data_IF_060565124541
#
_entry.id   IF_060565124541
#
_cell.length_a   1.000
_cell.length_b   1.000
_cell.length_c   1.000
_cell.angle_alpha   90.00
_cell.angle_beta   90.00
_cell.angle_gamma   90.00
#
_symmetry.space_group_name_H-M   'P 1'
#
loop_
_entity.id
_entity.type
_entity.pdbx_description
1 polymer ?
#
# COMPACT_ATOMS: atom_id res chain seq x y z
N UNK A 1 13.96 -4.08 -27.97
CA UNK A 1 14.56 -5.16 -26.55
C UNK A 1 13.55 -4.35 -25.82
N UNK A 2 12.22 -4.64 -25.17
CA UNK A 2 11.95 -4.55 -23.80
C UNK A 2 12.27 -5.16 -23.09
N UNK A 3 13.20 -3.85 -22.43
CA UNK A 3 14.41 -4.53 -21.00
C UNK A 3 12.98 -5.49 -19.84
N UNK A 4 14.02 -6.10 -19.49
CA UNK A 4 13.28 -6.81 -18.06
C UNK A 4 13.50 -5.43 -16.76
N UNK A 5 12.16 -4.60 -17.44
CA UNK A 5 12.29 -3.99 -16.02
C UNK A 5 11.16 -4.34 -15.22
N UNK A 6 12.44 -4.03 -13.76
CA UNK A 6 12.10 -5.25 -12.24
C UNK A 6 10.95 -4.16 -11.78
N UNK A 7 9.80 -4.80 -10.56
CA UNK A 7 8.72 -3.98 -10.27
C UNK A 7 9.42 -3.09 -9.53
N UNK A 8 10.36 -3.24 -8.80
CA UNK A 8 11.34 -2.29 -7.69
C UNK A 8 11.99 -0.97 -8.83
N UNK A 9 12.12 -1.09 -10.32
CA UNK A 9 12.15 0.39 -10.87
C UNK A 9 11.81 0.44 -11.35
N UNK A 10 10.49 0.31 -11.29
CA UNK A 10 9.24 1.04 -11.53
C UNK A 10 8.74 2.01 -10.43
N UNK A 11 8.33 1.07 -8.90
CA UNK A 11 8.33 2.13 -7.97
C UNK A 11 8.93 3.02 -7.89
N UNK A 12 10.28 2.99 -7.99
CA UNK A 12 11.30 3.92 -7.80
C UNK A 12 11.37 5.45 -8.70
N UNK A 13 11.01 4.69 -9.81
CA UNK A 13 10.79 5.73 -11.28
C UNK A 13 9.29 6.47 -10.74
N UNK A 14 8.25 5.74 -10.25
CA UNK A 14 7.13 6.48 -10.24
C UNK A 14 7.33 6.91 -9.03
N UNK A 15 7.77 6.95 -7.83
CA UNK A 15 8.29 8.21 -7.12
C UNK A 15 8.62 9.04 -7.29
N UNK A 16 10.20 8.71 -8.14
CA UNK A 16 10.82 10.14 -8.51
C UNK A 16 9.83 10.77 -9.49
N UNK A 17 9.70 10.55 -10.11
CA UNK A 17 8.60 11.23 -11.78
C UNK A 17 7.66 12.17 -10.90
N UNK A 18 6.45 11.18 -9.89
CA UNK A 18 5.84 12.03 -8.95
C UNK A 18 6.21 13.00 -7.53
N UNK A 19 7.45 12.93 -7.13
CA UNK A 19 8.28 13.97 -6.80
C UNK A 19 9.16 15.25 -7.61
N UNK A 20 9.00 15.09 -8.70
CA UNK A 20 9.38 15.97 -9.60
C UNK A 20 8.04 17.21 -10.15
N UNK A 21 7.29 15.97 -10.00
CA UNK A 21 6.19 17.14 -10.27
C UNK A 21 5.57 17.95 -9.15
N UNK A 22 5.98 17.78 -7.50
CA UNK A 22 5.64 17.75 -6.35
C UNK A 22 4.22 17.33 -6.70
N UNK A 23 3.93 16.45 -6.69
CA UNK A 23 2.58 15.69 -6.47
C UNK A 23 2.85 14.77 -5.01
N UNK A 24 2.36 15.04 -4.24
CA UNK A 24 2.19 14.22 -3.00
C UNK A 24 1.77 12.78 -3.09
N UNK A 25 2.20 11.78 -2.80
CA UNK A 25 2.02 10.62 -3.14
C UNK A 25 3.26 9.43 -1.74
N UNK A 26 2.33 8.29 -1.38
CA UNK A 26 3.33 6.71 -1.09
C UNK A 26 3.21 5.79 -1.33
N UNK A 27 3.77 4.98 -1.54
CA UNK A 27 3.30 3.64 -1.84
C UNK A 27 2.80 2.66 -0.54
N UNK A 28 2.20 2.21 -1.12
CA UNK A 28 1.21 1.25 -0.38
C UNK A 28 1.27 -0.40 -0.66
N UNK A 29 0.50 -0.95 -0.11
CA UNK A 29 0.26 -2.35 -1.36
C UNK A 29 1.24 -3.26 -0.52
N UNK A 30 1.39 -4.12 -1.76
CA UNK A 30 2.19 -5.44 -1.58
C UNK A 30 3.82 -4.49 -1.45
N UNK A 31 4.50 -3.73 -1.89
CA UNK A 31 5.63 -3.64 -1.94
C UNK A 31 6.17 -2.76 -0.56
N UNK A 32 4.84 -1.99 -0.08
CA UNK A 32 4.93 -1.70 1.21
C UNK A 32 5.65 -2.60 2.50
N UNK A 33 4.53 -3.78 1.95
CA UNK A 33 4.92 -4.88 2.76
C UNK A 33 6.31 -5.35 2.49
N UNK A 34 6.67 -5.42 1.96
CA UNK A 34 8.27 -6.20 1.39
C UNK A 34 9.18 -5.06 2.47
N UNK A 35 8.66 -3.45 2.15
CA UNK A 35 9.65 -2.54 2.67
C UNK A 35 9.67 -2.55 3.96
N UNK A 36 8.60 -2.69 4.53
CA UNK A 36 8.65 -3.22 5.96
C UNK A 36 9.08 -4.56 6.61
N UNK A 37 9.54 -5.48 5.84
CA UNK A 37 10.53 -6.58 6.25
C UNK A 37 9.82 -7.80 6.07
N UNK A 38 8.41 -8.17 5.36
CA UNK A 38 8.18 -9.00 5.01
C UNK A 38 7.93 -9.54 3.21
N UNK A 39 9.70 -10.25 2.91
CA UNK A 39 9.79 -10.07 1.70
C UNK A 39 8.71 -11.31 0.95
N UNK A 40 7.86 -10.82 -0.07
CA UNK A 40 7.26 -11.76 -0.69
C UNK A 40 7.06 -11.54 -2.04
N UNK A 41 6.55 -12.42 -2.89
CA UNK A 41 6.11 -12.04 -4.22
C UNK A 41 4.83 -11.02 -4.63
N UNK A 42 5.52 -10.02 -5.12
CA UNK A 42 4.22 -8.68 -5.30
C UNK A 42 4.54 -8.73 -6.82
N UNK A 43 3.33 -8.14 -7.35
CA UNK A 43 3.88 -7.99 -8.96
C UNK A 43 2.85 -6.70 -9.54
N UNK A 44 2.07 -6.10 -8.47
CA UNK A 44 1.47 -4.82 -8.69
C UNK A 44 2.07 -3.77 -7.70
N UNK A 45 2.37 -2.21 -8.25
CA UNK A 45 2.53 -1.27 -7.16
C UNK A 45 1.12 -0.27 -7.34
N UNK A 46 1.23 -0.18 -6.02
CA UNK A 46 -0.03 0.21 -5.17
C UNK A 46 0.57 1.32 -4.81
N UNK A 47 -0.05 2.77 -4.80
CA UNK A 47 0.59 4.34 -4.67
C UNK A 47 -0.96 4.83 -4.49
N UNK A 48 -0.94 5.54 -3.20
CA UNK A 48 -2.14 6.65 -2.57
C UNK A 48 -1.52 8.28 -3.00
N UNK A 49 -2.60 8.51 -3.41
CA UNK A 49 -2.35 10.17 -3.79
C UNK A 49 -3.94 10.88 -3.86
N UNK A 50 -3.98 12.12 -3.35
CA UNK A 50 -4.91 13.01 -3.41
C UNK A 50 -5.70 13.30 -4.89
N UNK A 51 -6.84 12.99 -4.85
CA UNK A 51 -7.59 12.62 -5.67
C UNK A 51 -7.86 14.02 -6.36
N UNK A 52 -7.71 14.99 -5.78
CA UNK A 52 -7.41 16.22 -7.31
C UNK A 52 -6.70 16.10 -8.00
N UNK A 53 -5.17 15.41 -7.69
CA UNK A 53 -4.40 15.03 -8.10
C UNK A 53 -4.49 14.36 -9.30
N UNK A 54 -5.69 13.48 -9.24
CA UNK A 54 -5.72 12.62 -10.36
C UNK A 54 -5.43 12.40 -11.90
N UNK A 55 -6.30 13.46 -12.23
CA UNK A 55 -5.93 14.02 -13.91
C UNK A 55 -4.42 14.46 -13.92
N UNK A 56 -3.42 15.47 -13.26
CA UNK A 56 -2.47 15.41 -13.36
C UNK A 56 -1.12 14.43 -13.42
N UNK A 57 -1.66 13.21 -12.53
CA UNK A 57 -0.77 11.78 -12.11
C UNK A 57 -1.06 11.05 -13.58
N UNK A 58 -2.50 11.60 -14.44
CA UNK A 58 -2.47 10.89 -15.46
C UNK A 58 -1.86 11.11 -16.50
N UNK A 59 -1.93 12.45 -16.91
CA UNK A 59 -1.31 13.01 -17.41
C UNK A 59 0.10 12.74 -17.66
N UNK A 60 0.95 12.82 -16.49
CA UNK A 60 1.96 12.57 -16.16
C UNK A 60 2.66 11.23 -16.95
N UNK A 61 1.97 10.22 -16.14
CA UNK A 61 1.86 9.07 -16.87
C UNK A 61 1.45 8.80 -18.02
N UNK A 62 0.95 9.13 -18.73
CA UNK A 62 1.05 8.82 -19.89
C UNK A 62 2.21 9.86 -20.88
N UNK A 63 2.54 10.68 -20.28
CA UNK A 63 3.37 11.54 -21.06
C UNK A 63 4.94 10.51 -20.88
N UNK A 64 4.99 9.75 -19.99
CA UNK A 64 6.47 9.19 -19.79
C UNK A 64 5.87 7.77 -20.21
N UNK A 65 4.91 7.22 -21.16
CA UNK A 65 4.81 6.27 -22.01
C UNK A 65 3.70 5.21 -21.21
N UNK A 66 3.38 5.29 -19.63
CA UNK A 66 2.54 4.35 -19.12
C UNK A 66 1.18 4.33 -20.09
N UNK A 67 0.30 3.16 -20.13
CA UNK A 67 -0.61 3.15 -20.53
C UNK A 67 -2.16 2.89 -19.58
N UNK A 68 -2.77 3.35 -20.06
CA UNK A 68 -4.45 3.18 -19.31
C UNK A 68 -4.66 1.69 -19.58
N UNK A 69 -5.02 0.90 -18.56
CA UNK A 69 -6.01 -0.45 -18.87
C UNK A 69 -7.51 -0.40 -18.55
N UNK A 70 -7.97 0.52 -19.11
CA UNK A 70 -9.94 0.78 -19.01
C UNK A 70 -10.79 -0.36 -18.52
N UNK A 71 -10.04 -2.01 -18.46
CA UNK A 71 -10.47 -2.69 -17.85
C UNK A 71 -10.11 -2.99 -16.70
N UNK A 72 -8.62 -2.90 -16.38
CA UNK A 72 -8.13 -3.30 -14.88
C UNK A 72 -8.51 -1.95 -13.62
N UNK A 73 -8.72 -0.93 -14.60
CA UNK A 73 -8.61 0.65 -13.96
C UNK A 73 -7.20 0.92 -13.66
N UNK A 74 -6.20 0.42 -13.80
CA UNK A 74 -4.72 0.42 -13.84
C UNK A 74 -3.79 1.11 -14.69
N UNK A 75 -2.61 1.37 -14.84
CA UNK A 75 -1.80 1.75 -15.33
C UNK A 75 -0.74 0.81 -15.45
N UNK A 76 -0.33 0.48 -16.69
CA UNK A 76 0.47 -0.46 -17.31
C UNK A 76 1.92 0.47 -17.82
N UNK A 77 3.04 0.02 -16.77
CA UNK A 77 4.30 0.57 -17.77
C UNK A 77 4.50 0.17 -18.70
N UNK A 78 6.17 0.48 -19.37
CA UNK A 78 6.41 -0.02 -20.76
C UNK A 78 6.86 -1.16 -20.70
N UNK A 79 7.15 -1.50 -19.52
CA UNK A 79 7.52 -3.26 -19.42
C UNK A 79 6.45 -3.88 -18.87
N UNK A 80 5.13 -3.49 -18.40
CA UNK A 80 4.06 -4.16 -18.65
C UNK A 80 3.73 -4.27 -16.99
N UNK A 81 4.14 -3.80 -16.37
CA UNK A 81 3.99 -3.63 -14.69
C UNK A 81 3.03 -2.96 -14.48
N UNK A 82 2.06 -3.88 -13.43
CA UNK A 82 0.72 -2.61 -12.59
C UNK A 82 0.75 -2.23 -12.17
N UNK A 83 0.54 -0.61 -12.47
CA UNK A 83 0.56 0.55 -10.96
C UNK A 83 -0.89 1.06 -10.71
N UNK A 84 -1.62 0.81 -9.73
CA UNK A 84 -2.50 1.24 -9.71
C UNK A 84 -2.66 2.36 -8.27
N UNK A 85 -3.58 2.92 -8.30
CA UNK A 85 -3.53 4.63 -7.44
C UNK A 85 -5.11 4.19 -6.75
N UNK A 86 -4.69 4.44 -4.86
CA UNK A 86 -5.69 5.04 -4.10
C UNK A 86 -5.84 6.10 -3.82
N UNK A 87 -6.68 6.57 -3.75
CA UNK A 87 -7.52 8.01 -3.36
C UNK A 87 -7.71 8.24 -1.91
N UNK A 88 -6.53 9.31 -1.01
CA UNK A 88 -6.77 9.22 0.32
C UNK A 88 -8.42 9.91 0.70
N UNK A 89 -8.85 9.15 1.45
CA UNK A 89 -9.96 9.62 2.27
C UNK A 89 -11.01 8.73 1.76
N UNK A 90 -10.85 7.80 0.29
CA UNK A 90 -11.71 6.58 0.27
C UNK A 90 -11.48 5.51 1.25
N UNK A 91 -12.90 4.60 1.09
CA UNK A 91 -12.77 3.82 2.35
C UNK A 91 -12.06 2.45 2.00
N UNK A 92 -11.17 1.94 2.91
CA UNK A 92 -9.84 0.97 2.44
C UNK A 92 -10.71 -0.09 3.18
N UNK A 93 -12.15 -0.77 3.21
CA UNK A 93 -12.86 -1.77 3.10
C UNK A 93 -14.39 -1.69 3.29
N UNK A 94 -15.32 -2.58 2.75
CA UNK A 94 -16.61 -2.48 3.05
C UNK A 94 -16.55 -2.39 4.27
N UNK A 95 -18.21 -1.63 4.58
CA UNK A 95 -18.44 -1.72 6.00
C UNK A 95 -17.46 -0.95 7.41
N UNK A 96 -16.67 -0.47 7.08
CA UNK A 96 -15.96 -0.11 8.06
C UNK A 96 -15.14 1.26 7.70
N UNK A 97 -15.34 2.21 8.76
CA UNK A 97 -14.59 3.74 8.55
C UNK A 97 -12.82 3.55 8.36
N UNK A 98 -12.60 3.14 8.37
CA UNK A 98 -11.30 3.13 7.79
C UNK A 98 -10.78 3.60 6.14
N UNK A 99 -10.43 4.41 6.29
CA UNK A 99 -10.28 5.31 5.32
C UNK A 99 -8.69 5.49 4.64
N UNK A 100 -8.11 5.28 3.54
CA UNK A 100 -7.36 5.72 2.65
C UNK A 100 -6.34 6.46 3.36
N UNK A 101 -5.18 6.50 3.79
CA UNK A 101 -4.47 7.72 4.49
C UNK A 101 -4.20 9.27 3.83
N UNK A 102 -3.81 10.32 4.04
CA UNK A 102 -3.11 11.12 3.38
C UNK A 102 -1.69 10.69 3.26
N UNK A 103 -1.44 11.24 1.48
CA UNK A 103 -0.17 10.77 1.58
C UNK A 103 1.17 11.54 1.91
N UNK A 104 0.26 12.07 2.82
CA UNK A 104 1.59 13.20 3.17
C UNK A 104 1.67 13.42 4.90
N UNK A 105 2.36 14.11 5.94
CA UNK A 105 2.46 13.87 7.10
C UNK A 105 3.13 12.70 7.50
N UNK A 106 3.72 12.96 8.91
CA UNK A 106 4.40 12.06 9.46
C UNK A 106 3.75 11.39 10.06
N UNK A 107 2.36 11.14 10.32
CA UNK A 107 1.81 10.26 11.12
C UNK A 107 1.41 9.42 10.05
N UNK A 108 1.29 9.24 8.40
CA UNK A 108 1.04 8.97 7.88
C UNK A 108 2.28 8.04 7.11
N UNK A 109 2.74 8.28 6.51
CA UNK A 109 4.04 8.06 5.78
C UNK A 109 5.58 8.35 6.54
N UNK A 110 6.38 7.39 5.51
CA UNK A 110 7.71 7.53 6.43
C UNK A 110 8.77 7.13 5.47
N UNK A 111 10.46 7.36 5.01
CA UNK A 111 10.98 7.50 4.33
C UNK A 111 11.76 5.90 4.71
N UNK A 112 11.41 5.04 3.15
CA UNK A 112 12.18 3.52 3.60
C UNK A 112 13.29 3.26 1.95
N UNK A 113 14.24 3.27 2.42
CA UNK A 113 15.71 3.08 1.21
C UNK A 113 15.01 4.24 0.17
N UNK A 114 14.69 5.39 0.59
CA UNK A 114 14.67 6.54 -0.09
C UNK A 114 13.02 6.97 -0.90
N UNK A 115 12.44 5.87 -0.73
CA UNK A 115 11.56 5.64 -1.18
C UNK A 115 10.06 6.08 0.05
N UNK A 116 9.21 7.28 -0.59
CA UNK A 116 7.63 7.62 0.24
C UNK A 116 6.83 6.43 0.53
N UNK A 117 6.67 5.98 1.99
CA UNK A 117 6.36 4.53 2.01
C UNK A 117 4.56 4.94 3.33
N UNK A 118 4.11 4.69 3.09
CA UNK A 118 2.96 4.67 4.07
C UNK A 118 3.26 3.65 5.18
N UNK A 119 3.32 4.76 6.45
CA UNK A 119 3.81 4.27 7.72
C UNK A 119 2.99 2.43 8.22
N UNK A 120 3.71 2.08 8.57
CA UNK A 120 3.33 0.39 9.19
C UNK A 120 1.82 0.21 10.15
N UNK A 121 1.98 1.52 10.80
CA UNK A 121 0.38 1.87 11.15
C UNK A 121 -1.22 1.56 10.30
N UNK A 122 -0.43 2.92 9.41
CA UNK A 122 -1.63 2.71 8.44
C UNK A 122 -1.66 1.70 7.29
N UNK A 123 -0.58 0.97 6.75
CA UNK A 123 -0.85 -0.58 6.37
C UNK A 123 -1.38 -1.22 7.08
N UNK A 124 -1.08 -1.59 7.88
CA UNK A 124 -1.90 -2.74 8.94
C UNK A 124 -3.11 -2.48 8.89
N UNK A 125 -3.58 -1.16 9.24
CA UNK A 125 -4.63 -0.59 8.90
C UNK A 125 -6.12 -1.42 8.12
N UNK A 126 -4.99 -0.50 6.73
CA UNK A 126 -5.87 -0.81 5.35
C UNK A 126 -6.07 -2.13 4.99
N UNK A 127 -5.04 -2.90 5.89
CA UNK A 127 -5.06 -4.52 5.21
C UNK A 127 -6.10 -5.19 6.23
N UNK A 128 -5.96 -4.91 7.35
CA UNK A 128 -7.48 -5.35 8.13
C UNK A 128 -8.59 -5.19 7.47
N UNK A 129 -8.99 -3.68 7.15
CA UNK A 129 -10.15 -3.37 6.71
C UNK A 129 -10.61 -4.17 5.65
N UNK A 130 -9.88 -3.69 4.48
CA UNK A 130 -10.01 -4.55 3.18
C UNK A 130 -9.51 -6.16 3.37
N UNK A 131 -9.07 -7.18 4.11
CA UNK A 131 -9.19 -8.18 4.46
C UNK A 131 -11.15 -8.41 5.29
N UNK A 132 -11.26 -7.59 6.30
CA UNK A 132 -12.51 -7.85 6.60
C UNK A 132 -13.15 -7.43 6.23
N UNK A 133 -13.34 -6.43 4.76
CA UNK A 133 -14.59 -6.04 4.12
C UNK A 133 -14.53 -7.41 3.03
N UNK A 134 -13.55 -7.97 2.73
CA UNK A 134 -13.96 -8.73 0.98
C UNK A 134 -12.94 -10.05 1.50
N UNK A 135 -13.98 -11.41 1.91
CA UNK A 135 -13.62 -12.78 2.00
C UNK A 135 -13.12 -12.88 0.83
N UNK A 136 -12.46 -12.49 -0.36
CA UNK A 136 -11.17 -13.05 -1.08
C UNK A 136 -10.29 -12.35 -0.87
N UNK A 137 -9.73 -11.26 -0.20
CA UNK A 137 -8.75 -10.91 0.38
C UNK A 137 -8.25 -11.17 1.39
N UNK A 138 -9.21 -11.71 2.62
CA UNK A 138 -8.78 -12.01 3.71
C UNK A 138 -7.77 -12.99 3.99
N UNK A 139 -7.31 -13.82 2.98
CA UNK A 139 -6.18 -14.79 3.56
C UNK A 139 -4.81 -14.28 3.23
N UNK A 140 -5.15 -13.35 2.36
CA UNK A 140 -3.62 -12.56 1.75
C UNK A 140 -3.46 -11.51 2.42
N UNK A 141 -4.67 -10.54 3.01
CA UNK A 141 -4.23 -9.24 3.37
C UNK A 141 -3.96 -9.91 5.07
N UNK A 142 -4.58 -10.48 5.81
CA UNK A 142 -4.54 -10.90 7.43
C UNK A 142 -3.06 -12.05 7.52
N UNK A 143 -2.78 -12.59 6.33
CA UNK A 143 -1.25 -13.41 6.32
C UNK A 143 -0.06 -12.02 6.22
N UNK A 144 -0.35 -10.71 5.42
CA UNK A 144 0.56 -9.95 5.23
C UNK A 144 0.74 -9.34 6.99
N UNK A 145 -0.44 -9.31 7.80
CA UNK A 145 -0.36 -8.53 8.76
C UNK A 145 0.15 -9.62 10.09
N UNK A 146 -0.03 -10.92 9.80
CA UNK A 146 0.73 -11.80 10.45
C UNK A 146 2.48 -11.89 10.66
N UNK A 147 2.78 -11.77 9.41
CA UNK A 147 3.96 -11.56 9.13
C UNK A 147 4.50 -10.56 9.52
N UNK A 148 4.11 -9.35 9.17
CA UNK A 148 4.72 -8.10 9.72
C UNK A 148 4.39 -8.32 11.19
N UNK A 149 3.54 -8.53 12.07
CA UNK A 149 3.42 -9.07 13.64
C UNK A 149 4.67 -9.51 14.23
N UNK A 150 4.63 -10.15 13.63
CA UNK A 150 6.29 -11.51 13.68
C UNK A 150 7.44 -10.88 13.50
N UNK A 151 7.74 -10.06 12.16
CA UNK A 151 9.04 -9.74 12.07
C UNK A 151 9.10 -8.72 12.40
N UNK A 152 8.30 -7.41 12.62
CA UNK A 152 8.35 -6.26 14.16
C UNK A 152 8.26 -6.59 15.12
N UNK A 153 8.22 -7.83 15.54
CA UNK A 153 8.05 -7.93 16.85
C UNK A 153 6.47 -7.31 17.66
N UNK A 154 5.29 -6.83 16.95
CA UNK A 154 4.73 -6.50 17.57
C UNK A 154 3.64 -6.75 18.51
N UNK A 155 3.25 -6.35 19.76
CA UNK A 155 2.00 -6.89 20.69
C UNK A 155 0.80 -5.81 20.83
N UNK A 156 -0.03 -6.58 21.32
CA UNK A 156 -1.36 -6.18 21.41
C UNK A 156 -1.91 -4.75 21.71
N UNK A 157 -0.40 -3.85 22.34
CA UNK A 157 -0.49 -2.83 22.45
C UNK A 157 -0.35 -1.82 21.15
N UNK A 158 -0.05 -2.19 19.95
CA UNK A 158 0.11 -1.67 18.75
C UNK A 158 -1.29 -1.23 18.16
N UNK A 159 -2.25 -2.08 18.56
CA UNK A 159 -3.52 -1.49 18.67
C UNK A 159 -3.89 0.00 19.11
N UNK A 160 -3.04 0.97 19.97
CA UNK A 160 -3.21 2.06 20.02
C UNK A 160 -3.37 2.77 19.00
N UNK A 161 -2.46 2.61 17.89
CA UNK A 161 -2.07 3.52 16.62
C UNK A 161 -3.13 2.78 15.50
N UNK A 162 -3.99 2.40 15.68
CA UNK A 162 -4.38 1.41 14.38
C UNK A 162 -6.26 1.84 14.63
N UNK A 163 -6.98 2.26 13.66
CA UNK A 163 -8.24 2.33 14.37
C UNK A 163 -9.03 1.65 14.77
N UNK A 164 -10.29 2.02 16.01
CA UNK A 164 -10.72 1.20 16.79
C UNK A 164 -11.22 -0.29 16.10
N UNK A 165 -12.22 0.46 15.13
CA UNK A 165 -12.89 -1.22 14.11
C UNK A 165 -12.13 -2.04 13.65
N UNK A 166 -10.55 -1.94 14.08
CA UNK A 166 -9.92 -3.05 13.57
C UNK A 166 -8.77 -3.26 14.86
N UNK A 167 -9.22 -2.88 16.10
CA UNK A 167 -8.82 -3.52 17.33
C UNK A 167 -8.93 -5.00 17.45
N UNK A 168 -10.36 -4.97 17.45
CA UNK A 168 -9.99 -6.86 18.08
C UNK A 168 -9.74 -7.96 17.35
N UNK A 169 -9.35 -7.19 15.95
CA UNK A 169 -9.33 -7.94 14.91
C UNK A 169 -7.93 -8.37 14.81
N UNK A 170 -7.06 -7.40 15.34
CA UNK A 170 -5.42 -6.95 15.08
C UNK A 170 -4.85 -7.79 16.20
N UNK A 171 -5.72 -7.90 17.60
CA UNK A 171 -4.96 -8.62 18.76
C UNK A 171 -5.35 -9.98 18.55
N UNK A 172 -6.52 -10.66 17.90
CA UNK A 172 -6.69 -11.77 17.63
C UNK A 172 -5.35 -12.23 16.81
N UNK A 173 -4.50 -11.40 15.79
CA UNK A 173 -3.75 -11.82 14.83
C UNK A 173 -2.26 -11.84 15.97
N UNK A 174 -2.34 -11.17 16.59
CA UNK A 174 -1.10 -10.87 17.52
C UNK A 174 -1.41 -12.30 18.46
N UNK A 175 -2.36 -12.82 19.10
CA UNK A 175 -2.28 -14.23 19.83
C UNK A 175 -1.87 -14.65 18.72
N UNK A 176 -2.61 -15.45 17.65
CA UNK A 176 -2.30 -16.25 16.47
C UNK A 176 -0.67 -16.45 16.18
N UNK A 177 0.03 -15.17 16.05
CA UNK A 177 1.20 -15.25 15.04
C UNK A 177 2.38 -15.63 16.83
N UNK A 178 2.24 -15.14 17.78
CA UNK A 178 2.49 -15.52 19.06
C UNK A 178 2.72 -17.25 19.63
N UNK A 179 1.66 -18.02 18.79
CA UNK A 179 1.07 -19.78 18.83
C UNK A 179 1.84 -20.66 18.68
N UNK A 180 2.51 -19.48 17.01
CA UNK A 180 3.01 -20.67 15.99
C UNK A 180 4.80 -20.58 16.21
N UNK A 181 5.12 -19.58 17.50
CA UNK A 181 6.55 -19.81 17.83
C UNK A 181 6.62 -20.70 18.87
#
# INVERSE_FOLDING_TARGET
MLGNESLWEVAAHCDKLLNHANIAHSICGGVAVCLHGYERNTTDIDLIIDKTDSSSVKQLLTADGFEWDEQAKEFRSPGGIPVQFLMAGDRAGKGLDVTVPEPTGDLNVELIEGLTVVRLSRLIEMKLASGMGNLRRTHKDFADVVELIAIRKLDSSFARFLHASVHDTFRKLVKNAQAVQ
#
